data_IF_858641820948
#
_entry.id   IF_858641820948
#
_cell.length_a   1.000
_cell.length_b   1.000
_cell.length_c   1.000
_cell.angle_alpha   90.00
_cell.angle_beta   90.00
_cell.angle_gamma   90.00
#
_symmetry.space_group_name_H-M   'P 1'
#
loop_
_entity.id
_entity.type
_entity.pdbx_description
1 polymer ?
#
# COMPACT_ATOMS: atom_id res chain seq x y z
N UNK A 1 12.26 0.26 -14.30
CA UNK A 1 10.37 -0.18 -14.18
C UNK A 1 10.60 -1.84 -14.34
N UNK A 2 9.63 -2.68 -14.62
CA UNK A 2 9.64 -3.76 -14.35
C UNK A 2 8.56 -3.84 -15.63
N UNK A 3 8.35 -4.39 -16.59
CA UNK A 3 7.26 -5.13 -17.17
C UNK A 3 6.80 -6.41 -17.31
N UNK A 4 5.54 -6.38 -16.63
CA UNK A 4 5.15 -7.81 -16.69
C UNK A 4 3.83 -7.70 -17.57
N UNK A 5 3.80 -8.87 -18.37
CA UNK A 5 2.96 -9.12 -19.94
C UNK A 5 2.05 -10.37 -19.21
N UNK A 6 0.78 -9.72 -19.09
CA UNK A 6 -0.61 -10.61 -18.49
C UNK A 6 -0.90 -10.28 -19.96
N UNK A 7 -0.94 -11.69 -21.22
CA UNK A 7 -1.43 -11.78 -22.41
C UNK A 7 -3.06 -12.04 -21.94
N UNK A 8 -4.13 -11.83 -21.78
CA UNK A 8 -5.75 -11.50 -22.17
C UNK A 8 -6.11 -11.68 -23.33
N UNK A 9 -6.46 -12.94 -24.10
CA UNK A 9 -7.55 -13.05 -25.15
C UNK A 9 -8.77 -12.99 -25.08
N UNK A 10 -9.21 -11.78 -25.20
CA UNK A 10 -10.93 -11.69 -24.80
C UNK A 10 -11.63 -11.66 -26.50
N UNK A 11 -12.68 -13.03 -26.43
CA UNK A 11 -13.20 -12.99 -27.82
C UNK A 11 -14.51 -11.96 -27.74
N UNK A 12 -14.84 -10.96 -28.85
CA UNK A 12 -16.05 -10.63 -28.98
C UNK A 12 -16.72 -11.10 -30.26
N UNK A 13 -17.91 -11.30 -30.23
CA UNK A 13 -18.25 -12.08 -31.49
C UNK A 13 -18.74 -11.03 -32.18
N UNK A 14 -17.86 -11.57 -34.14
CA UNK A 14 -18.33 -10.87 -35.04
C UNK A 14 -17.10 -10.02 -35.35
N UNK A 15 -16.11 -8.96 -35.07
CA UNK A 15 -15.37 -8.16 -35.36
C UNK A 15 -13.66 -8.99 -35.58
N UNK A 16 -13.20 -8.61 -36.27
CA UNK A 16 -11.86 -9.58 -36.60
C UNK A 16 -10.87 -9.31 -35.26
N UNK A 17 -10.02 -10.13 -34.56
CA UNK A 17 -9.54 -9.95 -33.58
C UNK A 17 -8.67 -8.64 -33.25
N UNK A 18 -9.09 -7.57 -32.85
CA UNK A 18 -8.27 -6.40 -31.99
C UNK A 18 -7.58 -6.79 -30.92
N UNK A 19 -6.27 -7.34 -30.94
CA UNK A 19 -5.39 -8.06 -29.96
C UNK A 19 -5.55 -6.81 -28.66
N UNK A 20 -6.07 -6.53 -28.02
CA UNK A 20 -6.27 -5.23 -26.70
C UNK A 20 -4.96 -5.98 -26.12
N UNK A 21 -3.89 -5.10 -26.33
CA UNK A 21 -2.51 -5.43 -25.51
C UNK A 21 -2.70 -5.00 -23.65
N UNK A 22 -2.91 -5.75 -22.90
CA UNK A 22 -2.90 -5.42 -21.73
C UNK A 22 -1.33 -5.66 -20.99
N UNK A 23 -1.45 -3.94 -20.69
CA UNK A 23 0.60 -4.41 -20.37
C UNK A 23 0.64 -3.92 -18.52
N UNK A 24 0.63 -4.41 -17.61
CA UNK A 24 1.19 -3.98 -16.50
C UNK A 24 2.40 -3.67 -16.26
N UNK A 25 2.90 -2.04 -15.54
CA UNK A 25 4.15 -1.36 -15.06
C UNK A 25 4.15 -1.47 -13.98
N UNK A 26 5.35 -2.14 -13.74
CA UNK A 26 5.88 -2.11 -12.13
C UNK A 26 6.95 -1.00 -11.86
N UNK A 27 6.68 -0.06 -11.32
CA UNK A 27 7.90 1.12 -10.78
C UNK A 27 8.36 0.69 -9.51
N UNK A 28 9.43 -0.03 -9.86
CA UNK A 28 10.16 -0.68 -8.83
C UNK A 28 10.98 0.49 -8.01
N UNK A 29 10.79 1.51 -8.30
CA UNK A 29 11.94 2.25 -7.26
C UNK A 29 10.75 2.80 -6.38
N UNK A 30 9.36 3.10 -6.63
CA UNK A 30 8.56 3.48 -6.24
C UNK A 30 8.22 2.43 -5.35
N UNK A 31 7.96 1.23 -5.75
CA UNK A 31 7.95 0.37 -4.47
C UNK A 31 8.69 0.21 -3.50
N UNK A 32 9.96 0.39 -3.92
CA UNK A 32 11.22 0.79 -2.69
C UNK A 32 10.72 1.34 -2.11
N UNK A 33 10.76 2.60 -2.17
CA UNK A 33 10.23 3.79 -1.51
C UNK A 33 8.92 3.48 -0.09
N UNK A 34 7.94 2.97 -0.74
CA UNK A 34 7.14 1.93 -0.14
C UNK A 34 7.31 1.61 1.00
N UNK A 35 7.67 0.17 0.95
CA UNK A 35 8.55 -0.71 1.46
C UNK A 35 9.78 -0.05 2.70
N UNK A 36 10.69 1.11 2.36
CA UNK A 36 11.08 1.56 3.27
C UNK A 36 10.31 2.94 3.79
N UNK A 37 9.40 3.38 3.82
CA UNK A 37 8.24 3.91 4.30
C UNK A 37 7.41 3.09 5.57
N UNK A 38 6.88 1.97 4.91
CA UNK A 38 6.28 0.97 6.06
C UNK A 38 7.54 0.58 6.64
N UNK A 39 8.07 -0.02 6.49
CA UNK A 39 9.90 -0.19 7.75
C UNK A 39 10.11 1.04 8.40
N UNK A 40 10.17 2.26 8.30
CA UNK A 40 10.25 3.70 9.28
C UNK A 40 9.10 3.81 10.13
N UNK A 41 7.96 3.72 9.50
CA UNK A 41 6.51 3.61 10.49
C UNK A 41 7.01 2.36 11.26
N UNK A 42 6.75 1.14 11.14
CA UNK A 42 6.82 -0.15 12.02
C UNK A 42 8.32 0.63 12.89
N UNK A 43 8.93 1.39 12.55
CA UNK A 43 10.03 0.97 13.95
C UNK A 43 9.68 2.47 14.78
N UNK A 44 9.08 3.35 14.40
CA UNK A 44 8.26 4.47 15.14
C UNK A 44 7.56 4.42 16.13
N UNK A 45 6.04 3.75 15.08
CA UNK A 45 5.21 2.77 16.25
C UNK A 45 5.28 2.25 16.91
N UNK A 46 6.46 1.27 16.84
CA UNK A 46 7.06 0.05 17.63
C UNK A 46 8.10 0.50 19.03
N UNK A 47 8.56 1.80 18.54
CA UNK A 47 9.49 2.75 19.53
C UNK A 47 8.02 3.28 20.46
N UNK A 48 7.08 3.98 20.26
CA UNK A 48 6.15 4.73 21.06
C UNK A 48 5.17 3.37 21.69
N UNK A 49 5.12 2.11 21.88
CA UNK A 49 4.60 1.36 22.22
C UNK A 49 5.57 0.37 23.25
N UNK A 50 6.78 1.05 23.42
CA UNK A 50 7.83 0.69 24.57
C UNK A 50 7.13 1.64 25.64
N UNK A 51 7.11 1.02 26.72
CA UNK A 51 6.78 1.59 28.13
C UNK A 51 8.18 2.68 28.18
N UNK A 52 8.02 3.61 28.57
CA UNK A 52 9.31 4.34 29.33
C UNK A 52 9.79 3.41 30.34
N UNK A 53 11.10 4.17 30.52
CA UNK A 53 12.05 3.43 31.58
C UNK A 53 11.69 3.31 32.54
N UNK A 54 10.86 4.32 33.62
CA UNK A 54 10.23 4.49 34.65
C UNK A 54 9.15 3.49 34.93
N UNK A 55 8.22 3.42 33.92
CA UNK A 55 6.89 2.71 33.70
C UNK A 55 7.25 0.86 33.75
N UNK A 56 8.33 1.00 32.63
CA UNK A 56 9.05 -0.74 32.59
C UNK A 56 9.28 -1.23 34.04
N UNK A 57 10.25 -0.53 34.32
CA UNK A 57 10.75 -0.76 36.00
C UNK A 57 9.49 -0.80 37.07
N UNK A 58 8.56 -0.23 36.99
CA UNK A 58 7.72 -0.33 38.15
C UNK A 58 7.03 -1.46 37.86
N UNK A 59 6.26 -1.83 36.37
CA UNK A 59 6.03 -2.89 35.74
C UNK A 59 6.45 -4.66 36.15
N UNK A 60 8.03 -4.19 36.32
CA UNK A 60 8.67 -4.92 36.67
C UNK A 60 9.01 -5.27 37.97
N UNK A 61 8.96 -4.90 38.94
CA UNK A 61 8.98 -4.63 40.41
C UNK A 61 7.50 -5.33 40.87
N UNK A 62 6.43 -4.56 40.12
CA UNK A 62 4.66 -5.49 40.04
C UNK A 62 4.86 -6.91 39.90
N UNK A 63 5.46 -6.97 38.63
CA UNK A 63 5.45 -8.58 38.29
C UNK A 63 6.49 -9.37 39.12
N UNK A 64 7.53 -8.95 39.54
CA UNK A 64 8.22 -9.66 40.67
C UNK A 64 7.63 -10.07 42.09
N UNK A 65 6.88 -8.70 42.73
CA UNK A 65 6.44 -9.11 43.99
C UNK A 65 5.18 -10.33 43.11
N UNK A 66 4.39 -10.40 42.41
CA UNK A 66 3.62 -11.07 41.84
C UNK A 66 3.82 -12.46 41.89
N UNK A 67 5.05 -12.67 41.39
CA UNK A 67 5.58 -14.07 41.14
C UNK A 67 6.08 -14.71 42.08
N UNK A 68 6.45 -13.87 43.12
CA UNK A 68 6.83 -14.45 44.61
C UNK A 68 5.99 -14.61 45.44
N UNK A 69 4.75 -14.07 44.87
CA UNK A 69 3.85 -14.96 46.20
C UNK A 69 2.92 -16.16 45.46
N UNK A 70 3.16 -16.16 43.89
CA UNK A 70 2.79 -17.40 43.39
C UNK A 70 3.70 -18.41 43.78
N UNK A 71 4.84 -18.09 43.75
CA UNK A 71 6.19 -19.10 43.82
C UNK A 71 5.58 -19.42 45.45
N UNK A 72 5.06 -18.64 46.62
CA UNK A 72 4.98 -19.23 48.27
C UNK A 72 3.72 -19.88 47.77
N UNK A 73 2.66 -19.60 47.30
CA UNK A 73 1.81 -20.08 46.92
C UNK A 73 1.48 -21.62 46.46
N UNK A 74 2.33 -21.71 45.92
CA UNK A 74 3.18 -23.36 44.82
C UNK A 74 3.55 -24.23 45.86
N UNK A 75 4.38 -23.34 47.33
CA UNK A 75 5.00 -23.87 48.00
C UNK A 75 4.51 -24.67 49.20
N UNK A 76 3.23 -23.75 49.34
CA UNK A 76 2.32 -24.23 49.92
C UNK A 76 1.12 -24.89 49.68
N UNK A 77 1.02 -25.26 48.81
CA UNK A 77 -0.33 -25.96 47.53
C UNK A 77 -0.79 -27.40 48.54
N UNK A 78 0.23 -28.20 49.09
CA UNK A 78 0.05 -29.47 49.00
C UNK A 78 -0.23 -29.40 50.73
N UNK A 79 0.78 -28.59 51.44
CA UNK A 79 0.82 -28.82 53.15
C UNK A 79 -0.41 -27.73 53.87
N UNK A 80 -1.08 -26.77 52.98
CA UNK A 80 -1.68 -26.18 53.61
C UNK A 80 -2.50 -25.33 52.52
N UNK A 81 -3.36 -25.18 51.88
CA UNK A 81 -4.05 -25.09 50.23
C UNK A 81 -5.29 -23.72 50.96
N UNK A 82 -5.18 -23.64 51.94
CA UNK A 82 -6.04 -22.22 52.54
C UNK A 82 -5.35 -20.96 52.52
N UNK A 83 -3.99 -21.73 52.87
CA UNK A 83 -2.77 -20.23 53.39
C UNK A 83 -2.53 -20.32 51.45
N UNK A 84 -2.38 -21.17 50.55
CA UNK A 84 -1.91 -21.07 49.52
C UNK A 84 -2.76 -20.10 48.58
N UNK A 85 -4.04 -20.73 48.95
CA UNK A 85 -5.38 -19.45 48.78
C UNK A 85 -5.22 -18.12 48.67
N UNK A 86 -4.66 -17.87 50.05
CA UNK A 86 -4.54 -16.20 50.40
C UNK A 86 -3.36 -15.99 49.58
N UNK A 87 -2.40 -16.48 49.55
CA UNK A 87 -1.44 -16.09 48.87
C UNK A 87 -1.60 -15.80 47.30
N UNK A 88 -2.48 -16.66 46.83
CA UNK A 88 -2.88 -16.24 45.45
C UNK A 88 -3.56 -15.13 45.58
N UNK A 89 -5.07 -15.04 46.51
CA UNK A 89 -5.25 -13.54 46.71
C UNK A 89 -4.06 -12.37 46.73
N UNK A 90 -3.55 -12.22 46.84
CA UNK A 90 -2.06 -11.23 47.53
C UNK A 90 -1.20 -10.92 46.59
N UNK A 91 -1.24 -12.07 45.38
CA UNK A 91 -0.60 -11.86 43.93
C UNK A 91 -1.72 -11.02 42.93
N UNK A 92 -2.78 -11.25 43.23
CA UNK A 92 -3.77 -10.03 42.32
C UNK A 92 -3.71 -8.98 42.19
N UNK A 93 -3.50 -7.92 43.19
CA UNK A 93 -3.07 -6.87 42.86
C UNK A 93 -1.84 -6.11 42.18
N UNK A 94 -1.31 -6.97 42.76
CA UNK A 94 0.19 -6.80 41.52
C UNK A 94 -0.45 -7.03 40.05
N UNK A 95 -0.82 -8.20 40.13
CA UNK A 95 -1.09 -8.16 38.35
C UNK A 95 -2.09 -7.24 37.44
N UNK A 96 -2.94 -6.62 38.42
CA UNK A 96 -4.08 -5.52 38.25
C UNK A 96 -3.10 -4.35 37.73
N UNK A 97 -2.38 -3.64 38.94
CA UNK A 97 -1.49 -3.03 38.68
C UNK A 97 -0.59 -2.85 37.47
N UNK A 98 0.34 -3.98 37.71
CA UNK A 98 0.94 -3.57 36.17
C UNK A 98 0.56 -3.90 34.86
N UNK A 99 -0.93 -4.42 34.93
CA UNK A 99 -1.61 -4.14 33.61
C UNK A 99 -2.19 -3.03 33.67
N UNK A 100 -2.78 -2.26 34.62
CA UNK A 100 -3.14 -1.05 34.34
C UNK A 100 -1.78 0.13 33.89
N UNK A 101 -1.20 0.28 34.65
CA UNK A 101 0.10 1.19 33.62
C UNK A 101 0.11 0.73 32.43
N UNK A 102 -0.06 -1.08 31.47
CA UNK A 102 0.28 -1.22 30.51
C UNK A 102 -0.63 -0.65 29.39
N UNK A 103 -2.04 -0.52 30.46
CA UNK A 103 -3.11 -0.32 29.52
C UNK A 103 -3.26 1.32 29.63
N UNK A 104 -3.10 1.89 30.37
CA UNK A 104 -2.55 3.16 30.69
C UNK A 104 -1.32 4.44 29.29
N UNK A 105 -0.40 3.43 29.51
CA UNK A 105 0.62 3.92 28.83
C UNK A 105 -0.38 3.59 27.13
N UNK A 106 -0.89 2.31 26.87
CA UNK A 106 -1.53 1.95 25.31
C UNK A 106 -2.48 3.30 25.15
N UNK A 107 -3.13 3.98 26.16
CA UNK A 107 -4.57 4.61 25.79
C UNK A 107 -3.45 5.86 25.45
N UNK A 108 -2.30 6.03 25.99
CA UNK A 108 -1.93 7.38 26.03
C UNK A 108 -1.40 7.42 24.24
N UNK A 109 -0.63 6.34 24.24
CA UNK A 109 0.47 6.14 22.98
C UNK A 109 -0.66 5.65 21.49
N UNK A 110 -1.85 5.71 22.07
CA UNK A 110 -2.72 5.41 20.79
C UNK A 110 -3.07 6.33 19.56
N UNK A 111 -3.83 7.48 20.63
CA UNK A 111 -3.31 8.23 19.13
C UNK A 111 -2.56 8.47 18.59
N UNK A 112 -1.44 8.82 18.67
CA UNK A 112 -0.23 9.05 18.15
C UNK A 112 0.05 7.97 16.87
N UNK A 113 -0.01 6.59 17.68
CA UNK A 113 0.09 5.19 16.81
C UNK A 113 -0.43 5.43 15.00
N UNK A 114 -2.06 5.71 15.66
CA UNK A 114 -3.29 5.98 14.86
C UNK A 114 -3.10 7.13 13.99
N UNK A 115 -2.17 8.09 14.03
CA UNK A 115 -1.86 9.50 13.44
C UNK A 115 -0.85 8.88 12.57
N UNK A 116 0.19 8.25 12.73
CA UNK A 116 1.43 7.60 11.97
C UNK A 116 0.74 6.57 11.27
N UNK A 117 -0.10 5.54 11.06
CA UNK A 117 -1.02 5.13 10.22
C UNK A 117 -1.79 5.94 9.29
N UNK A 118 -2.28 6.54 9.76
CA UNK A 118 -2.78 7.79 8.93
C UNK A 118 -1.79 8.33 7.46
N UNK A 119 -1.05 8.95 8.20
CA UNK A 119 0.06 9.76 7.18
C UNK A 119 0.79 8.53 6.06
N UNK A 120 0.34 7.16 6.54
CA UNK A 120 1.21 6.36 5.45
C UNK A 120 -0.11 6.15 4.21
N UNK A 121 -1.40 6.20 4.69
CA UNK A 121 -2.68 5.97 3.39
C UNK A 121 -2.70 6.88 2.57
N UNK A 122 -2.40 8.74 3.50
CA UNK A 122 -1.99 9.45 2.39
C UNK A 122 -0.67 9.69 1.58
N UNK A 123 0.04 9.47 1.80
CA UNK A 123 1.19 9.16 1.35
C UNK A 123 1.90 7.73 0.67
N UNK A 124 0.76 7.18 0.44
CA UNK A 124 0.79 5.83 -0.69
C UNK A 124 0.69 5.70 -1.99
N UNK A 125 1.84 5.91 -2.80
CA UNK A 125 1.33 5.81 -4.08
C UNK A 125 1.16 4.43 -4.75
N UNK A 126 0.85 4.26 -5.56
CA UNK A 126 0.21 3.21 -6.29
C UNK A 126 1.13 2.80 -7.21
N UNK A 127 2.30 2.16 -6.84
CA UNK A 127 3.47 1.52 -8.68
C UNK A 127 3.00 1.12 -9.36
N UNK A 128 1.88 0.76 -9.47
CA UNK A 128 1.23 -0.17 -10.59
C UNK A 128 0.80 0.56 -11.92
N UNK A 129 0.78 0.51 -13.13
CA UNK A 129 0.64 1.13 -13.90
C UNK A 129 -0.30 0.50 -15.14
N UNK A 130 -1.58 0.20 -15.27
CA UNK A 130 -2.11 -0.51 -16.35
C UNK A 130 -2.33 0.54 -17.66
N UNK A 131 -1.89 -0.73 -19.02
CA UNK A 131 -2.29 -0.06 -20.01
C UNK A 131 -2.67 -1.03 -21.11
N UNK A 132 -3.67 -0.29 -21.41
CA UNK A 132 -4.41 -0.95 -21.96
C UNK A 132 -4.33 -0.41 -23.71
N UNK A 133 -3.85 -1.36 -25.04
CA UNK A 133 -4.00 -0.79 -26.36
C UNK A 133 -5.08 -1.08 -27.41
N UNK A 134 -5.39 -0.35 -27.72
CA UNK A 134 -6.02 -0.47 -29.02
C UNK A 134 -6.29 -0.19 -30.05
N UNK A 135 -7.43 -0.34 -30.97
CA UNK A 135 -7.82 0.54 -32.21
C UNK A 135 -8.91 0.50 -32.47
N UNK A 136 -9.11 1.93 -32.84
CA UNK A 136 -10.58 2.17 -33.35
C UNK A 136 -11.12 3.23 -34.43
N UNK A 137 -11.69 3.60 -35.09
CA UNK A 137 -12.11 4.40 -35.61
C UNK A 137 -12.67 5.74 -34.95
N UNK A 138 -13.38 5.27 -33.61
CA UNK A 138 -14.14 6.17 -32.95
C UNK A 138 -13.25 7.11 -31.98
N UNK A 139 -13.32 8.38 -31.78
CA UNK A 139 -12.82 9.30 -30.60
C UNK A 139 -13.01 8.73 -29.56
N UNK A 140 -11.70 8.29 -28.66
CA UNK A 140 -12.25 7.91 -27.53
C UNK A 140 -12.03 8.75 -25.89
N UNK A 141 -12.49 9.97 -26.24
CA UNK A 141 -12.46 11.28 -25.58
C UNK A 141 -13.51 11.96 -25.42
N UNK A 142 -13.78 11.85 -24.16
CA UNK A 142 -14.93 12.45 -23.79
C UNK A 142 -15.27 13.46 -23.62
N UNK A 143 -16.28 14.63 -23.40
CA UNK A 143 -16.72 15.72 -23.36
C UNK A 143 -15.86 16.69 -22.36
N UNK A 144 -15.80 15.89 -20.91
CA UNK A 144 -15.27 16.55 -19.65
C UNK A 144 -13.36 15.85 -19.67
N UNK A 145 -12.71 15.86 -21.00
CA UNK A 145 -11.23 15.28 -20.54
C UNK A 145 -10.53 16.49 -20.43
N UNK A 146 -9.54 16.66 -19.05
CA UNK A 146 -8.21 17.44 -19.37
C UNK A 146 -7.60 17.24 -20.41
N UNK A 147 -7.19 17.75 -21.17
CA UNK A 147 -6.04 18.16 -21.68
C UNK A 147 -4.47 18.04 -20.99
N UNK A 148 -3.91 17.27 -21.09
CA UNK A 148 -2.51 17.29 -20.54
C UNK A 148 -1.17 17.00 -21.57
N UNK A 149 0.15 17.98 -21.51
CA UNK A 149 0.93 17.94 -22.26
C UNK A 149 2.09 16.78 -22.13
N UNK A 150 1.92 15.76 -23.36
CA UNK A 150 2.69 14.48 -23.37
C UNK A 150 3.66 14.95 -24.35
N UNK A 151 5.05 14.93 -24.23
CA UNK A 151 6.25 15.72 -25.33
C UNK A 151 5.37 15.12 -26.70
N UNK A 152 4.91 15.94 -27.41
CA UNK A 152 4.48 15.98 -29.02
C UNK A 152 3.02 15.00 -29.03
N UNK A 153 2.84 14.33 -28.34
CA UNK A 153 1.38 13.86 -28.52
C UNK A 153 0.45 14.09 -27.35
N UNK A 154 -1.13 13.72 -28.59
CA UNK A 154 -2.37 14.49 -28.34
C UNK A 154 -2.73 13.20 -27.13
N UNK A 155 -2.81 13.77 -25.43
CA UNK A 155 -3.09 12.97 -24.52
C UNK A 155 -4.08 13.96 -23.53
N UNK A 156 -5.02 12.90 -23.21
CA UNK A 156 -5.63 13.77 -22.29
C UNK A 156 -6.46 12.79 -20.73
N UNK A 157 -6.39 13.35 -19.80
CA UNK A 157 -6.89 12.60 -18.75
C UNK A 157 -8.42 13.45 -18.45
N UNK A 158 -8.73 11.59 -18.42
CA UNK A 158 -10.31 11.36 -18.24
C UNK A 158 -10.53 10.88 -16.37
N UNK A 159 -11.32 11.67 -15.53
CA UNK A 159 -11.23 10.68 -14.23
C UNK A 159 -9.35 10.71 -13.88
N UNK A 160 -9.55 9.56 -13.78
CA UNK A 160 -8.02 8.48 -13.24
C UNK A 160 -7.09 7.90 -14.43
N UNK A 161 -7.80 8.14 -15.55
CA UNK A 161 -7.44 7.51 -16.85
C UNK A 161 -6.68 8.25 -17.59
N UNK A 162 -5.31 7.81 -18.34
CA UNK A 162 -4.96 9.12 -19.43
C UNK A 162 -5.04 8.07 -20.76
N UNK A 163 -5.59 8.88 -21.59
CA UNK A 163 -5.56 8.53 -22.98
C UNK A 163 -4.79 8.90 -23.93
N UNK A 164 -3.70 8.68 -24.69
CA UNK A 164 -3.13 9.04 -25.73
C UNK A 164 -3.51 8.35 -26.88
N UNK A 165 -3.47 8.86 -28.11
CA UNK A 165 -3.57 8.62 -29.69
C UNK A 165 -2.24 8.66 -30.33
N UNK A 166 -1.74 7.81 -31.03
CA UNK A 166 -0.49 7.50 -31.48
C UNK A 166 -0.99 6.98 -33.42
N UNK A 167 -1.33 7.96 -33.99
CA UNK A 167 -1.50 7.70 -35.67
C UNK A 167 -2.65 7.05 -35.87
N UNK A 168 -2.88 6.94 -37.19
CA UNK A 168 -3.68 5.64 -37.60
C UNK A 168 -2.83 5.20 -38.04
N UNK A 169 -3.82 3.64 -38.73
CA UNK A 169 -3.26 2.51 -39.44
C UNK A 169 -3.63 2.59 -40.89
N UNK A 170 -4.12 1.68 -42.23
CA UNK A 170 -3.94 1.90 -43.47
C UNK A 170 -5.57 1.49 -43.55
N UNK A 171 -6.38 1.30 -42.82
CA UNK A 171 -7.50 1.00 -42.64
C UNK A 171 -8.47 2.84 -41.63
N UNK A 172 -7.65 3.23 -41.27
CA UNK A 172 -7.99 4.69 -41.12
C UNK A 172 -7.95 4.88 -39.42
N UNK A 173 -7.80 3.42 -38.79
CA UNK A 173 -7.95 3.58 -37.06
C UNK A 173 -7.12 4.07 -36.99
N UNK A 174 -7.26 4.74 -35.48
CA UNK A 174 -6.47 5.32 -34.71
C UNK A 174 -5.87 4.42 -33.47
N UNK A 175 -4.61 4.65 -33.44
CA UNK A 175 -4.27 3.75 -32.44
C UNK A 175 -4.12 4.28 -30.91
N UNK A 176 -5.02 3.81 -29.84
CA UNK A 176 -5.19 4.07 -28.80
C UNK A 176 -4.69 3.51 -27.53
N UNK A 177 -4.25 4.70 -26.86
CA UNK A 177 -3.86 3.79 -25.60
C UNK A 177 -4.02 4.31 -24.01
N UNK A 178 -4.71 3.61 -23.37
CA UNK A 178 -5.61 3.91 -22.57
C UNK A 178 -4.53 3.79 -20.95
N UNK A 179 -4.15 4.41 -20.30
CA UNK A 179 -3.25 4.10 -19.22
C UNK A 179 -4.12 4.16 -17.63
N UNK A 180 -4.11 3.45 -16.53
CA UNK A 180 -5.06 3.84 -15.43
C UNK A 180 -3.78 3.67 -14.34
N UNK A 181 -3.91 4.22 -13.27
CA UNK A 181 -2.55 4.33 -12.06
C UNK A 181 -2.77 5.39 -11.25
N UNK A 182 -1.80 5.96 -10.73
CA UNK A 182 -1.56 7.10 -9.72
C UNK A 182 -0.87 7.85 -10.99
N UNK A 183 -1.18 9.32 -10.92
CA UNK A 183 -1.13 10.41 -12.09
C UNK A 183 0.43 10.61 -12.32
N UNK A 184 1.38 10.65 -11.07
CA UNK A 184 2.94 10.45 -11.75
C UNK A 184 3.09 9.14 -11.79
N UNK A 185 2.87 8.38 -11.77
CA UNK A 185 3.22 6.99 -12.44
C UNK A 185 2.72 6.94 -13.80
N UNK A 186 1.71 6.87 -14.58
CA UNK A 186 0.77 7.58 -15.33
C UNK A 186 1.48 8.42 -16.29
N UNK A 187 1.87 9.21 -16.09
CA UNK A 187 2.86 10.66 -16.56
C UNK A 187 3.84 10.34 -17.25
N UNK A 188 4.72 9.23 -16.03
CA UNK A 188 6.28 8.85 -15.95
C UNK A 188 5.61 7.50 -17.17
N UNK A 189 5.51 7.26 -17.32
CA UNK A 189 4.82 6.05 -18.58
C UNK A 189 4.40 6.47 -19.76
N UNK A 190 3.44 7.41 -19.80
CA UNK A 190 3.17 8.37 -20.96
C UNK A 190 4.74 8.83 -21.82
N UNK A 191 5.46 9.43 -20.82
CA UNK A 191 6.58 9.97 -21.42
C UNK A 191 8.08 9.00 -21.95
N UNK A 192 7.65 7.45 -21.29
CA UNK A 192 8.56 6.95 -21.69
C UNK A 192 7.86 6.13 -23.25
N UNK A 193 6.71 5.96 -23.13
CA UNK A 193 5.66 6.09 -24.20
C UNK A 193 6.33 6.64 -25.72
N UNK A 194 6.19 7.95 -25.34
CA UNK A 194 6.43 9.30 -26.16
C UNK A 194 7.69 9.51 -26.59
N UNK A 195 8.76 8.43 -25.70
CA UNK A 195 10.15 8.39 -25.80
C UNK A 195 10.62 6.99 -26.71
N UNK A 196 9.20 6.72 -27.34
CA UNK A 196 9.71 4.98 -27.44
C UNK A 196 9.44 5.41 -29.36
N UNK A 197 9.93 5.00 -29.97
CA UNK A 197 9.88 4.58 -31.75
C UNK A 197 8.58 3.63 -32.13
N UNK A 198 7.23 4.09 -31.09
CA UNK A 198 6.06 3.97 -31.48
C UNK A 198 5.39 4.53 -32.39
N UNK A 199 5.78 5.84 -31.73
CA UNK A 199 5.61 7.14 -33.32
C UNK A 199 6.15 6.92 -34.34
N UNK A 200 7.33 6.11 -34.55
CA UNK A 200 7.92 6.46 -36.01
C UNK A 200 6.99 4.79 -36.60
N UNK A 201 6.26 3.68 -36.03
CA UNK A 201 5.47 2.42 -36.88
C UNK A 201 4.22 3.41 -37.77
N UNK A 202 3.22 4.61 -37.27
CA UNK A 202 2.47 5.37 -37.75
C UNK A 202 2.91 6.10 -39.02
N UNK A 203 4.02 6.36 -39.13
CA UNK A 203 4.40 7.35 -39.85
C UNK A 203 5.34 6.82 -41.45
N UNK A 204 5.23 5.61 -41.57
CA UNK A 204 5.83 4.34 -42.89
C UNK A 204 4.77 4.54 -43.38
N UNK A 205 3.90 5.40 -44.28
CA UNK A 205 3.76 5.23 -45.56
C UNK A 205 5.21 4.50 -46.61
N UNK A 206 4.97 3.22 -47.04
CA UNK A 206 5.58 2.44 -47.84
C UNK A 206 5.00 2.84 -48.96
#
# INVERSE_FOLDING_TARGET
>A
MRRQLLRQQASVKGRRWCQAYFITYLWADQQKRNELRIRERDVRARALGLLSPEEQKQVDDLSRQCRNFERQAQAQMRANPDEAARLRAQARPFAEQANAIRKAHQEKVFPEMEAIRKEEADAYIEPEVNVSISLSKEASVASKAERTQIAGIPATFQDKDLVMSFGHDDAGRTLWVKMSGSRPAVEAIANLYASSNLVSWAGKKQ
#
